data_IF_078142860739
#
_entry.id   IF_078142860739
#
_cell.length_a   1.000
_cell.length_b   1.000
_cell.length_c   1.000
_cell.angle_alpha   90.00
_cell.angle_beta   90.00
_cell.angle_gamma   90.00
#
_symmetry.space_group_name_H-M   'P 1'
#
loop_
_entity.id
_entity.type
_entity.pdbx_description
1 polymer ?
#
# COMPACT_ATOMS: atom_id res chain seq x y z
N UNK A 1 20.62 -7.18 12.05
CA UNK A 1 20.42 -5.51 12.96
C UNK A 1 21.38 -5.68 14.18
N UNK A 2 22.45 -5.08 14.16
CA UNK A 2 23.13 -4.68 15.87
C UNK A 2 21.91 -3.40 16.52
N UNK A 3 21.74 -3.81 17.49
CA UNK A 3 20.73 -3.18 18.84
C UNK A 3 21.99 -2.55 19.62
N UNK A 4 21.71 -1.67 18.78
CA UNK A 4 22.41 -0.02 19.97
C UNK A 4 22.65 -0.24 21.71
N UNK A 5 21.67 -0.59 22.20
CA UNK A 5 22.00 -0.55 23.39
C UNK A 5 21.13 -1.39 24.04
N UNK A 6 20.90 -1.28 25.41
CA UNK A 6 19.91 -2.38 26.04
C UNK A 6 18.86 -1.46 26.16
N UNK A 7 18.99 -0.24 26.47
CA UNK A 7 17.32 0.91 26.66
C UNK A 7 16.81 0.76 25.61
N UNK A 8 17.38 0.76 24.26
CA UNK A 8 16.96 -0.01 23.10
C UNK A 8 16.28 -0.63 23.26
N UNK A 9 16.47 -1.80 23.41
CA UNK A 9 15.91 -2.77 23.34
C UNK A 9 14.91 -3.09 24.08
N UNK A 10 14.74 -2.35 25.46
CA UNK A 10 13.71 -2.22 26.37
C UNK A 10 12.38 -1.62 25.64
N UNK A 11 12.65 -0.11 25.31
CA UNK A 11 11.77 0.52 24.60
C UNK A 11 11.50 -0.21 23.12
N UNK A 12 12.03 -1.17 22.70
CA UNK A 12 11.60 -1.78 21.60
C UNK A 12 10.49 -3.03 22.57
N UNK A 13 11.44 -3.67 23.40
CA UNK A 13 10.15 -4.98 24.37
C UNK A 13 8.99 -3.94 24.74
N UNK A 14 8.79 -2.80 25.14
CA UNK A 14 7.59 -2.15 25.70
C UNK A 14 6.76 -1.51 24.60
N UNK A 15 7.28 -1.41 23.89
CA UNK A 15 6.44 -1.04 22.46
C UNK A 15 5.66 -2.45 21.86
N UNK A 16 6.39 -3.25 21.76
CA UNK A 16 5.90 -4.82 21.51
C UNK A 16 4.90 -5.30 22.22
N UNK A 17 5.20 -5.17 23.81
CA UNK A 17 3.66 -5.40 24.82
C UNK A 17 3.11 -4.63 24.73
N UNK A 18 3.02 -3.41 23.87
CA UNK A 18 1.35 -2.66 23.54
C UNK A 18 1.31 -2.91 22.21
N UNK A 19 1.94 -3.74 21.49
CA UNK A 19 1.30 -3.70 20.42
C UNK A 19 0.73 -4.89 20.20
N UNK A 20 -1.05 -4.85 19.64
CA UNK A 20 -1.70 -5.69 19.72
C UNK A 20 -1.56 -6.54 18.41
N UNK A 21 -1.18 -7.88 18.40
CA UNK A 21 -0.94 -8.95 17.73
C UNK A 21 -2.43 -9.23 17.07
N UNK A 22 -2.52 -8.89 15.39
CA UNK A 22 -3.72 -9.19 15.14
C UNK A 22 -4.55 -10.45 14.48
N UNK A 23 -5.33 -11.08 15.11
CA UNK A 23 -6.02 -12.32 14.64
C UNK A 23 -6.33 -12.19 13.19
N UNK A 24 -5.45 -12.24 12.38
CA UNK A 24 -6.00 -12.52 10.51
C UNK A 24 -6.21 -13.74 10.04
N UNK A 25 -7.95 -13.54 9.25
CA UNK A 25 -7.51 -14.54 8.89
C UNK A 25 -6.62 -15.18 7.29
N UNK A 26 -6.43 -16.72 7.19
CA UNK A 26 -5.97 -17.26 5.88
C UNK A 26 -6.07 -17.10 4.73
N UNK A 27 -7.33 -16.53 5.03
CA UNK A 27 -7.73 -15.88 3.37
C UNK A 27 -9.10 -15.37 3.20
N UNK A 28 -8.92 -13.83 2.37
CA UNK A 28 -10.41 -13.46 2.34
C UNK A 28 -10.70 -13.38 0.45
N UNK A 29 -11.82 -13.63 0.76
CA UNK A 29 -12.56 -13.15 -0.97
C UNK A 29 -13.65 -12.70 -0.86
N UNK A 30 -13.42 -11.37 -1.86
CA UNK A 30 -14.31 -10.66 -1.78
C UNK A 30 -14.66 -10.05 -3.48
N UNK A 31 -16.33 -10.32 -3.14
CA UNK A 31 -16.90 -10.04 -4.62
C UNK A 31 -17.42 -8.78 -4.72
N UNK A 32 -17.26 -7.92 -6.10
CA UNK A 32 -17.71 -6.95 -6.32
C UNK A 32 -18.60 -6.47 -6.46
N UNK A 33 -19.80 -6.59 -6.15
CA UNK A 33 -21.07 -6.35 -6.05
C UNK A 33 -21.72 -4.90 -7.27
N UNK A 34 -23.16 -4.88 -7.84
CA UNK A 34 -23.87 -3.33 -7.91
C UNK A 34 -24.43 -3.30 -7.33
N UNK A 35 -25.29 -2.04 -7.11
CA UNK A 35 -26.17 -1.20 -6.48
C UNK A 35 -27.46 -2.14 -5.63
N UNK A 36 -27.67 -3.19 -6.94
CA UNK A 36 -28.62 -4.09 -6.59
C UNK A 36 -28.13 -5.11 -6.28
N UNK A 37 -26.93 -5.38 -5.62
CA UNK A 37 -26.12 -6.51 -5.09
C UNK A 37 -25.80 -8.26 -5.86
N UNK A 38 -25.79 -7.64 -7.08
CA UNK A 38 -25.43 -8.62 -8.22
C UNK A 38 -24.17 -8.23 -7.80
N UNK A 39 -23.41 -9.31 -8.67
CA UNK A 39 -22.38 -9.67 -9.24
C UNK A 39 -21.59 -8.74 -10.36
N UNK A 40 -20.11 -8.53 -10.07
CA UNK A 40 -20.22 -7.28 -11.36
C UNK A 40 -18.75 -8.51 -11.86
N UNK A 41 -18.84 -8.59 -12.97
CA UNK A 41 -17.56 -8.91 -13.55
C UNK A 41 -16.90 -7.93 -14.34
N UNK A 42 -15.81 -7.26 -13.76
CA UNK A 42 -15.29 -6.52 -13.92
C UNK A 42 -13.71 -6.65 -13.47
N UNK A 43 -12.04 -6.92 -14.07
CA UNK A 43 -11.10 -6.89 -13.96
C UNK A 43 -10.50 -5.81 -13.66
N UNK A 44 -9.29 -5.67 -12.99
CA UNK A 44 -8.97 -4.15 -12.98
C UNK A 44 -9.58 -3.10 -12.12
N UNK A 45 -10.59 -3.49 -11.43
CA UNK A 45 -10.88 -2.61 -10.63
C UNK A 45 -10.06 -1.79 -9.25
N UNK A 46 -9.51 -1.40 -8.80
CA UNK A 46 -8.54 -0.71 -7.64
C UNK A 46 -9.35 -0.82 -6.69
N UNK A 47 -9.13 -1.81 -5.65
CA UNK A 47 -9.72 -1.52 -4.43
C UNK A 47 -8.82 -1.09 -3.23
N UNK A 48 -8.89 -0.96 -2.02
CA UNK A 48 -7.87 -0.97 -0.73
C UNK A 48 -8.81 -1.85 0.46
N UNK A 49 -7.70 -2.32 1.33
CA UNK A 49 -7.93 -2.89 2.12
C UNK A 49 -7.50 -1.84 3.76
N UNK A 50 -8.18 -1.71 4.75
CA UNK A 50 -7.90 -1.15 5.78
C UNK A 50 -8.49 -2.07 6.92
N UNK A 51 -6.53 -2.28 7.88
CA UNK A 51 -6.81 -3.48 9.28
C UNK A 51 -6.32 -2.35 10.60
N UNK A 52 -7.64 -2.08 11.42
CA UNK A 52 -7.95 -1.47 12.39
C UNK A 52 -6.84 -2.07 13.52
N UNK A 53 -6.28 -1.46 13.94
CA UNK A 53 -5.73 -1.48 15.17
C UNK A 53 -6.09 -1.42 16.34
N UNK A 54 -7.17 -0.20 16.42
CA UNK A 54 -7.85 0.61 17.31
C UNK A 54 -8.80 1.43 16.70
N UNK A 55 -9.68 2.15 17.39
CA UNK A 55 -10.58 2.78 16.89
C UNK A 55 -10.60 3.88 15.67
N UNK A 56 -9.53 4.41 15.81
CA UNK A 56 -8.73 5.61 15.18
C UNK A 56 -7.77 5.31 13.92
N UNK A 57 -6.69 4.04 14.31
CA UNK A 57 -5.18 3.77 13.92
C UNK A 57 -5.73 2.23 12.85
N UNK A 58 -5.49 2.90 11.80
CA UNK A 58 -5.45 0.90 10.73
C UNK A 58 -4.19 1.13 9.99
N UNK A 59 -3.61 0.49 9.08
CA UNK A 59 -2.64 -0.37 8.41
C UNK A 59 -3.52 -0.56 6.88
N UNK A 60 -2.88 -0.41 6.24
CA UNK A 60 -3.48 0.18 4.35
C UNK A 60 -2.68 -0.77 3.30
N UNK A 61 -3.53 -1.42 2.83
CA UNK A 61 -2.91 -2.03 1.59
C UNK A 61 -3.76 -1.36 0.62
N UNK A 62 -3.14 -0.88 -0.36
CA UNK A 62 -4.02 -0.08 -1.41
C UNK A 62 -3.44 -0.44 -2.74
N UNK A 63 -4.50 -0.74 -3.86
CA UNK A 63 -4.32 -0.97 -4.72
C UNK A 63 -4.21 -2.27 -5.64
N UNK A 64 -5.15 -2.99 -4.86
CA UNK A 64 -5.49 -4.48 -5.32
C UNK A 64 -6.45 -4.41 -6.75
N UNK A 65 -6.55 -5.19 -7.49
CA UNK A 65 -7.22 -5.17 -8.44
C UNK A 65 -8.02 -6.15 -8.40
N UNK A 66 -9.00 -6.34 -8.64
CA UNK A 66 -10.17 -7.26 -9.22
C UNK A 66 -9.65 -7.99 -10.50
N UNK A 67 -9.81 -9.90 -10.31
CA UNK A 67 -9.77 -9.98 -11.10
C UNK A 67 -10.71 -10.05 -12.22
N UNK A 68 -10.85 -10.86 -13.22
CA UNK A 68 -12.06 -10.71 -14.56
C UNK A 68 -13.32 -10.99 -14.53
N UNK A 69 -13.19 -12.03 -12.98
CA UNK A 69 -14.56 -12.04 -12.15
C UNK A 69 -15.33 -11.08 -11.32
N UNK A 70 -14.50 -10.19 -11.06
CA UNK A 70 -15.24 -9.19 -10.38
C UNK A 70 -14.36 -9.49 -8.52
N UNK A 71 -13.44 -10.49 -8.48
CA UNK A 71 -13.26 -10.89 -7.01
C UNK A 71 -11.87 -11.06 -6.62
N UNK A 72 -11.62 -10.11 -5.57
CA UNK A 72 -10.05 -9.82 -4.73
C UNK A 72 -9.97 -11.21 -4.02
N UNK A 73 -8.80 -11.93 -3.94
CA UNK A 73 -8.43 -12.84 -2.84
C UNK A 73 -7.55 -12.90 -2.91
N UNK A 74 -7.23 -12.49 -1.20
CA UNK A 74 -6.16 -11.67 -0.34
C UNK A 74 -5.61 -13.09 0.83
N UNK A 75 -4.38 -13.42 0.76
CA UNK A 75 -4.12 -14.63 1.63
C UNK A 75 -3.35 -13.78 2.72
N UNK A 76 -3.51 -13.95 4.05
CA UNK A 76 -2.76 -13.72 4.81
C UNK A 76 -1.48 -12.93 4.91
N UNK A 77 -0.17 -13.76 4.25
CA UNK A 77 0.95 -13.46 4.07
C UNK A 77 0.50 -11.84 2.88
N UNK A 78 -0.15 -11.94 1.96
CA UNK A 78 -0.23 -10.50 1.02
C UNK A 78 -1.19 -9.85 2.35
N UNK A 79 -1.90 -9.73 2.58
CA UNK A 79 -2.03 -8.90 3.74
C UNK A 79 -0.67 -8.41 4.84
N UNK A 80 -0.12 -8.99 5.26
CA UNK A 80 0.83 -8.80 6.09
C UNK A 80 2.24 -8.16 5.35
N UNK A 81 2.68 -8.52 3.80
CA UNK A 81 3.52 -8.11 3.23
C UNK A 81 3.49 -7.15 2.52
N UNK A 82 1.91 -6.42 2.46
CA UNK A 82 1.53 -5.30 1.66
C UNK A 82 0.84 -4.30 2.96
N UNK A 83 0.98 -4.87 4.09
CA UNK A 83 0.69 -3.30 5.21
C UNK A 83 2.11 -3.01 6.00
N UNK A 84 1.97 -2.06 6.83
CA UNK A 84 2.98 -2.22 7.91
C UNK A 84 3.13 -3.07 8.76
N UNK A 85 2.34 -4.42 8.51
CA UNK A 85 2.30 -5.27 9.24
C UNK A 85 3.29 -6.07 9.15
N UNK A 86 3.86 -6.02 8.50
CA UNK A 86 5.08 -7.03 7.85
C UNK A 86 6.33 -6.72 8.59
N UNK A 87 6.24 -5.37 9.47
CA UNK A 87 7.97 -4.92 10.76
C UNK A 87 7.01 -5.61 11.92
N UNK A 88 6.17 -5.69 12.12
CA UNK A 88 5.45 -6.11 13.24
C UNK A 88 4.87 -7.48 13.56
N UNK A 89 4.19 -8.07 12.67
CA UNK A 89 3.72 -9.08 12.92
C UNK A 89 4.55 -10.27 13.03
N UNK A 90 4.68 -10.96 14.28
CA UNK A 90 5.23 -12.09 14.93
C UNK A 90 4.11 -12.89 15.51
N UNK A 91 4.98 -14.35 14.66
CA UNK A 91 4.08 -15.18 15.28
C UNK A 91 4.06 -15.79 16.50
N UNK A 92 5.20 -15.60 17.22
CA UNK A 92 5.49 -15.86 18.52
C UNK A 92 4.72 -15.11 19.73
N UNK A 93 4.56 -14.22 19.40
CA UNK A 93 3.31 -13.11 20.33
C UNK A 93 2.24 -13.80 20.35
N UNK A 94 1.59 -13.69 21.63
CA UNK A 94 0.36 -14.34 21.93
C UNK A 94 -0.48 -13.29 21.22
N UNK A 95 -1.64 -14.28 20.16
CA UNK A 95 -2.31 -13.29 19.25
C UNK A 95 -3.25 -12.55 20.14
N UNK A 96 -3.74 -11.32 19.94
CA UNK A 96 -5.03 -10.61 20.46
C UNK A 96 -6.32 -11.15 19.96
N UNK A 97 -7.08 -11.81 21.12
CA UNK A 97 -8.38 -12.54 20.45
C UNK A 97 -9.75 -11.42 20.44
N UNK A 98 -9.20 -10.01 20.26
CA UNK A 98 -10.10 -8.99 20.28
C UNK A 98 -10.14 -8.53 18.55
N UNK A 99 -12.03 -8.85 18.47
CA UNK A 99 -12.33 -8.89 16.88
C UNK A 99 -11.46 -7.71 16.07
N UNK A 100 -10.31 -8.06 15.44
CA UNK A 100 -10.15 -6.72 14.44
C UNK A 100 -11.12 -6.74 13.87
N UNK A 101 -11.34 -4.98 13.00
CA UNK A 101 -12.25 -4.84 12.03
C UNK A 101 -11.45 -4.89 10.60
N UNK A 102 -12.11 -4.68 10.06
CA UNK A 102 -11.59 -4.75 8.02
C UNK A 102 -12.47 -4.36 7.34
N UNK A 103 -11.74 -2.91 7.00
CA UNK A 103 -13.24 -1.83 5.96
C UNK A 103 -12.29 -2.40 4.18
N UNK A 104 -12.74 -2.43 3.64
CA UNK A 104 -12.25 -3.03 2.13
C UNK A 104 -13.41 -2.63 1.45
N UNK A 105 -12.79 -1.50 0.57
CA UNK A 105 -13.69 -0.49 -0.20
C UNK A 105 -13.15 -0.16 -1.47
N UNK A 106 -14.08 0.40 -2.95
CA UNK A 106 -13.11 0.40 -3.64
C UNK A 106 -12.65 1.93 -3.96
N UNK A 107 -11.22 1.73 -4.67
CA UNK A 107 -10.98 3.21 -4.60
C UNK A 107 -11.43 4.49 -5.25
N UNK A 108 -11.77 5.38 -4.53
CA UNK A 108 -12.44 7.04 -5.35
C UNK A 108 -11.50 7.17 -6.55
N UNK A 109 -12.00 7.25 -7.32
CA UNK A 109 -11.90 7.88 -9.14
C UNK A 109 -11.13 9.02 -8.90
N UNK A 110 -11.33 9.96 -8.39
CA UNK A 110 -10.81 11.27 -8.17
C UNK A 110 -9.39 11.28 -7.12
N UNK A 111 -9.43 10.26 -6.27
CA UNK A 111 -7.99 9.83 -5.88
C UNK A 111 -7.16 9.10 -6.56
N UNK A 112 -7.22 8.30 -7.60
CA UNK A 112 -6.74 7.71 -8.10
C UNK A 112 -5.98 8.36 -8.94
N UNK A 113 -7.40 9.30 -9.94
CA UNK A 113 -6.56 10.26 -10.88
C UNK A 113 -5.67 11.29 -10.38
N UNK A 114 -5.91 12.02 -8.93
CA UNK A 114 -4.76 13.05 -7.90
C UNK A 114 -3.38 12.25 -7.86
N UNK A 115 -3.02 10.79 -7.74
CA UNK A 115 -2.45 9.68 -7.33
C UNK A 115 -1.42 9.62 -8.77
N UNK A 116 -2.38 9.13 -9.87
CA UNK A 116 -1.67 9.45 -11.44
C UNK A 116 -1.09 10.53 -12.08
N UNK A 117 -2.01 11.56 -11.39
CA UNK A 117 -1.39 12.73 -12.20
C UNK A 117 -0.13 13.35 -11.40
N UNK A 118 -0.20 12.82 -10.01
CA UNK A 118 1.12 13.30 -9.13
C UNK A 118 2.69 12.73 -9.18
N UNK A 119 2.29 11.13 -9.53
CA UNK A 119 3.14 10.49 -10.24
C UNK A 119 3.73 10.96 -11.56
N UNK A 120 3.04 11.10 -12.16
CA UNK A 120 3.47 11.38 -14.01
C UNK A 120 4.42 12.96 -13.93
N UNK A 121 4.06 13.89 -12.76
CA UNK A 121 4.64 15.23 -12.39
C UNK A 121 5.81 14.67 -11.93
N UNK A 122 6.17 13.66 -10.99
CA UNK A 122 7.80 13.24 -10.34
C UNK A 122 8.20 12.71 -11.59
N UNK A 123 7.61 11.54 -12.07
CA UNK A 123 8.45 10.81 -13.37
C UNK A 123 8.59 11.66 -14.75
N UNK A 124 8.26 13.00 -14.89
CA UNK A 124 8.70 13.91 -15.89
C UNK A 124 9.81 14.51 -15.46
N UNK A 125 10.51 14.74 -14.13
CA UNK A 125 11.66 15.40 -13.30
C UNK A 125 12.70 14.46 -14.14
N UNK A 126 14.02 15.06 -14.84
CA UNK A 126 14.40 14.26 -15.19
C UNK A 126 15.82 14.46 -14.34
N UNK A 127 16.82 12.90 -14.35
CA UNK A 127 17.99 13.09 -13.30
C UNK A 127 18.53 13.65 -13.19
N UNK A 128 19.11 14.79 -14.82
CA UNK A 128 20.42 15.99 -14.20
C UNK A 128 19.43 17.47 -13.06
N UNK A 129 18.09 17.44 -13.72
CA UNK A 129 17.69 18.47 -12.43
C UNK A 129 17.59 18.29 -11.23
N UNK A 130 17.41 16.53 -10.99
CA UNK A 130 17.54 16.10 -9.69
C UNK A 130 19.11 16.41 -9.24
N UNK A 131 20.36 15.79 -9.92
CA UNK A 131 21.83 16.21 -9.48
C UNK A 131 22.07 17.86 -9.32
N UNK A 132 21.63 18.70 -10.26
CA UNK A 132 21.73 20.07 -9.59
C UNK A 132 20.88 20.64 -8.27
N UNK A 133 19.74 19.98 -8.27
CA UNK A 133 19.23 20.51 -7.30
C UNK A 133 19.88 20.24 -5.84
N UNK A 134 20.01 18.39 -5.88
CA UNK A 134 20.94 18.01 -4.55
C UNK A 134 22.17 18.67 -4.86
N UNK A 135 22.92 19.72 -5.18
CA UNK A 135 24.33 20.23 -5.15
C UNK A 135 23.41 21.55 -5.06
N UNK A 136 22.91 22.35 -5.09
CA UNK A 136 22.20 23.30 -4.46
C UNK A 136 22.11 23.71 -3.19
N UNK A 137 21.83 21.71 -2.76
CA UNK A 137 21.16 21.81 -1.25
C UNK A 137 22.29 21.35 -0.75
N UNK A 138 23.96 21.46 -0.95
CA UNK A 138 25.31 21.58 -0.65
C UNK A 138 25.60 20.18 -0.76
N UNK A 139 25.07 19.27 -1.31
CA UNK A 139 25.35 17.71 -1.56
C UNK A 139 26.91 17.76 -2.49
N UNK A 140 27.93 16.95 -1.93
CA UNK A 140 28.62 16.48 -2.93
C UNK A 140 28.67 15.68 -4.06
N UNK A 141 29.10 15.45 -5.07
CA UNK A 141 29.39 14.84 -5.97
C UNK A 141 29.12 13.69 -5.60
N UNK A 142 30.29 13.23 -5.23
CA UNK A 142 30.24 11.87 -4.29
C UNK A 142 28.94 11.31 -3.54
N UNK A 143 28.18 12.22 -2.97
CA UNK A 143 27.25 11.53 -1.80
C UNK A 143 26.23 11.52 -3.07
N UNK A 144 26.04 12.24 -4.27
CA UNK A 144 25.17 12.32 -5.45
C UNK A 144 25.10 11.02 -6.28
N UNK A 145 26.57 10.65 -6.59
CA UNK A 145 26.49 9.54 -7.33
C UNK A 145 26.50 8.35 -6.40
N UNK A 146 26.31 8.32 -5.24
CA UNK A 146 25.78 6.88 -4.24
C UNK A 146 24.33 6.52 -4.04
N UNK A 147 23.82 7.94 -4.44
CA UNK A 147 22.32 7.99 -4.55
C UNK A 147 21.31 8.10 -5.93
N UNK A 148 22.25 8.48 -6.92
CA UNK A 148 21.49 8.21 -8.12
C UNK A 148 21.48 7.11 -8.59
N UNK A 149 21.65 5.92 -8.28
CA UNK A 149 21.21 4.44 -8.79
C UNK A 149 20.05 4.01 -8.06
N UNK A 150 20.05 4.30 -7.05
CA UNK A 150 18.86 4.26 -5.91
C UNK A 150 17.78 5.11 -6.66
N UNK A 151 17.66 6.45 -6.80
CA UNK A 151 16.58 7.48 -7.82
C UNK A 151 16.29 6.81 -8.69
N UNK A 152 17.08 6.29 -9.88
CA UNK A 152 16.98 5.89 -11.13
C UNK A 152 15.94 4.22 -10.88
N UNK A 153 16.26 3.65 -9.68
CA UNK A 153 15.57 2.38 -9.49
C UNK A 153 14.24 2.66 -9.07
N UNK A 154 14.56 3.66 -8.38
CA UNK A 154 12.81 4.20 -7.99
C UNK A 154 11.80 4.67 -9.16
N UNK A 155 12.56 5.19 -9.87
CA UNK A 155 11.74 5.79 -11.11
C UNK A 155 11.60 4.69 -12.07
N UNK A 156 12.16 3.82 -12.11
CA UNK A 156 11.40 2.79 -12.54
C UNK A 156 10.20 2.07 -12.19
N UNK A 157 10.65 1.71 -10.99
CA UNK A 157 9.32 1.35 -10.31
C UNK A 157 7.73 1.87 -10.35
N UNK A 158 8.44 3.15 -9.92
CA UNK A 158 6.92 3.84 -10.30
C UNK A 158 6.91 4.20 -11.67
N UNK A 159 7.36 3.92 -12.66
CA UNK A 159 6.84 3.77 -14.26
C UNK A 159 6.16 2.63 -13.91
N UNK A 160 6.90 1.49 -13.61
CA UNK A 160 5.49 0.57 -13.44
C UNK A 160 4.00 0.25 -13.27
N UNK A 161 4.25 0.91 -11.70
CA UNK A 161 3.54 1.21 -10.96
C UNK A 161 2.20 2.10 -11.30
N UNK A 162 2.60 3.21 -12.15
CA UNK A 162 1.73 4.01 -13.22
C UNK A 162 1.33 3.39 -14.60
N UNK A 163 1.87 2.70 -15.09
CA UNK A 163 1.37 1.70 -16.10
C UNK A 163 0.17 0.79 -15.93
N UNK A 164 0.40 0.49 -14.12
CA UNK A 164 -0.67 -0.38 -13.31
C UNK A 164 -1.73 0.54 -13.36
N UNK A 165 -1.80 1.48 -12.21
CA UNK A 165 -2.60 2.39 -12.21
C UNK A 165 -3.65 2.90 -13.40
N UNK A 166 -2.60 3.28 -14.60
CA UNK A 166 -3.33 3.93 -16.13
C UNK A 166 -4.41 2.57 -16.63
N UNK A 167 -4.11 1.16 -16.08
CA UNK A 167 -5.13 0.24 -16.57
C UNK A 167 -6.15 0.29 -15.60
N UNK A 168 -6.44 1.29 -15.04
CA UNK A 168 -7.84 0.53 -13.67
C UNK A 168 -9.11 0.86 -14.67
N UNK A 169 -10.42 0.16 -14.22
CA UNK A 169 -11.09 0.12 -14.41
C UNK A 169 -12.16 0.87 -13.35
N UNK A 170 -12.06 1.93 -12.65
CA UNK A 170 -12.77 2.63 -11.44
C UNK A 170 -13.81 3.50 -12.13
N UNK A 171 -13.08 4.43 -13.42
CA UNK A 171 -13.71 5.36 -13.80
C UNK A 171 -14.89 4.53 -14.75
N UNK A 172 -15.26 3.33 -15.04
CA UNK A 172 -16.12 2.98 -15.58
C UNK A 172 -17.38 2.17 -14.45
N UNK A 173 -17.12 2.52 -13.28
CA UNK A 173 -18.24 1.94 -12.07
C UNK A 173 -19.22 3.13 -12.11
N UNK A 174 -19.30 4.02 -12.51
CA UNK A 174 -20.25 5.27 -12.43
C UNK A 174 -21.34 5.03 -13.99
N UNK A 175 -20.84 4.55 -14.79
CA UNK A 175 -22.00 4.05 -15.95
C UNK A 175 -22.29 3.08 -15.81
N UNK A 176 -21.59 2.27 -14.96
CA UNK A 176 -22.42 0.48 -15.19
C UNK A 176 -23.49 0.77 -13.75
N UNK A 177 -23.42 1.51 -12.98
CA UNK A 177 -24.18 2.15 -11.70
C UNK A 177 -25.70 2.78 -12.38
N UNK A 178 -26.08 3.10 -13.25
CA UNK A 178 -27.23 4.00 -14.24
C UNK A 178 -27.88 3.01 -14.76
N UNK A 179 -27.22 1.72 -15.41
CA UNK A 179 -28.10 0.40 -15.54
C UNK A 179 -28.85 -0.34 -14.69
#
# INVERSE_FOLDING_TARGET
MKIDSPEKFAEYTNELQNKKHPLLPKKISIQLKNKNGENLQMENVLCHLNIYIDSLSYYTYSFIPTNSNGIVNLTKEQMIQNTELKHYYDESILADKTPVKFDFMVMDNNMLNGIISSMENYLRIDTESIKADLKNRGLTDSQITLQIGAIEEKMKSDKKLLEFLEKNQNAELEFKQAE
#
